data_IF_849223504237
#
_entry.id   IF_849223504237
#
_cell.length_a   1.000
_cell.length_b   1.000
_cell.length_c   1.000
_cell.angle_alpha   90.00
_cell.angle_beta   90.00
_cell.angle_gamma   90.00
#
_symmetry.space_group_name_H-M   'P 1'
#
loop_
_entity.id
_entity.type
_entity.pdbx_description
1 polymer ?
#
# COMPACT_ATOMS: atom_id res chain seq x y z
N UNK A 1 0.50 -8.70 20.45
CA UNK A 1 -0.61 -8.94 19.22
C UNK A 1 0.21 -8.95 18.08
N UNK A 2 0.71 -9.64 17.59
CA UNK A 2 1.37 -9.26 16.25
C UNK A 2 1.29 -8.25 15.12
N UNK A 3 -0.38 -8.23 15.16
CA UNK A 3 -1.00 -7.36 14.34
C UNK A 3 -0.41 -6.29 14.65
N UNK A 4 -0.35 -6.23 16.03
CA UNK A 4 -0.11 -3.96 16.39
C UNK A 4 1.38 -4.18 16.86
N UNK A 5 2.23 -5.17 17.40
CA UNK A 5 3.68 -5.13 18.29
C UNK A 5 4.76 -5.65 16.29
N UNK A 6 4.47 -6.24 15.74
CA UNK A 6 5.41 -6.54 14.67
C UNK A 6 5.41 -5.52 13.63
N UNK A 7 7.02 -5.02 13.14
CA UNK A 7 6.52 -4.19 12.26
C UNK A 7 7.54 -5.05 10.54
N UNK A 8 7.05 -5.25 9.66
CA UNK A 8 7.48 -5.70 8.39
C UNK A 8 7.53 -4.93 6.92
N UNK A 9 7.92 -4.85 6.22
CA UNK A 9 7.72 -4.38 4.79
C UNK A 9 6.75 -4.76 4.34
N UNK A 10 5.80 -4.00 3.82
CA UNK A 10 4.26 -4.13 3.20
C UNK A 10 4.27 -5.00 1.54
N UNK A 11 5.70 -4.39 1.34
CA UNK A 11 5.84 -5.07 0.11
C UNK A 11 4.58 -4.41 -0.85
N UNK A 12 4.05 -4.86 -2.32
CA UNK A 12 3.20 -5.03 -3.05
C UNK A 12 1.82 -4.46 -2.46
N UNK A 13 1.11 -4.83 -1.33
CA UNK A 13 0.36 -4.10 -0.96
C UNK A 13 0.11 -1.99 -1.06
N UNK A 14 1.17 -1.96 -0.15
CA UNK A 14 1.88 -0.16 -0.59
C UNK A 14 1.54 0.36 -1.69
N UNK A 15 1.55 -0.28 -2.93
CA UNK A 15 1.26 -0.07 -3.98
C UNK A 15 0.08 0.89 -4.39
N UNK A 16 -1.47 0.08 -3.29
CA UNK A 16 -2.77 0.88 -3.16
C UNK A 16 -2.35 2.38 -2.47
N UNK A 17 -2.08 2.23 -1.74
CA UNK A 17 -1.93 4.17 -1.14
C UNK A 17 -0.92 4.76 -2.01
N UNK A 18 0.09 4.51 -2.62
CA UNK A 18 0.68 5.19 -3.77
C UNK A 18 -0.20 5.34 -5.01
N UNK A 19 -0.91 4.61 -5.47
CA UNK A 19 -2.53 4.63 -6.34
C UNK A 19 -3.11 6.15 -6.01
N UNK A 20 -3.22 5.52 -4.66
CA UNK A 20 -4.50 6.45 -4.07
C UNK A 20 -4.26 7.86 -4.06
N UNK A 21 -2.63 8.18 -3.78
CA UNK A 21 -2.41 9.59 -3.86
C UNK A 21 -1.80 9.88 -4.91
N UNK A 22 -1.84 9.09 -6.33
CA UNK A 22 -1.18 9.69 -7.83
C UNK A 22 -2.69 10.02 -7.96
N UNK A 23 -3.76 9.14 -7.70
CA UNK A 23 -5.13 9.70 -8.24
C UNK A 23 -5.95 10.88 -7.44
N UNK A 24 -5.93 11.16 -6.43
CA UNK A 24 -6.06 12.29 -5.09
C UNK A 24 -5.78 13.55 -5.79
N UNK A 25 -4.09 13.48 -5.96
CA UNK A 25 -3.21 14.78 -6.90
C UNK A 25 -3.87 15.12 -8.13
N UNK A 26 -4.56 14.03 -8.46
CA UNK A 26 -4.91 14.08 -10.23
C UNK A 26 -3.64 13.91 -11.24
N UNK A 27 -2.09 13.87 -10.53
CA UNK A 27 -1.10 13.81 -11.39
C UNK A 27 -1.26 11.94 -12.39
N UNK A 28 -1.36 11.29 -11.79
CA UNK A 28 -2.44 10.09 -12.21
C UNK A 28 -3.55 9.88 -12.43
N UNK A 29 -4.50 8.92 -13.80
CA UNK A 29 -5.48 8.06 -13.23
C UNK A 29 -5.49 6.54 -13.34
N UNK A 30 -6.62 5.77 -12.88
CA UNK A 30 -6.50 4.20 -13.24
C UNK A 30 -6.35 4.15 -14.79
N UNK A 31 -6.66 5.27 -15.45
CA UNK A 31 -6.39 4.50 -16.79
C UNK A 31 -5.06 5.26 -17.79
N UNK A 32 -4.36 5.71 -17.01
CA UNK A 32 -2.86 6.60 -17.17
C UNK A 32 -2.09 5.72 -17.56
N UNK A 33 -1.66 5.87 -18.66
CA UNK A 33 -0.96 4.72 -19.50
C UNK A 33 1.06 5.60 -19.46
N UNK A 34 1.84 4.35 -19.32
CA UNK A 34 2.94 4.81 -19.05
C UNK A 34 3.70 3.86 -20.22
N UNK A 35 4.90 4.13 -20.75
CA UNK A 35 5.81 3.08 -20.95
C UNK A 35 6.74 2.32 -20.19
N UNK A 36 6.24 1.22 -20.21
CA UNK A 36 7.32 0.43 -18.46
C UNK A 36 8.04 -0.12 -18.60
N UNK A 37 9.39 0.18 -18.79
CA UNK A 37 10.43 -0.64 -19.57
C UNK A 37 11.08 -2.11 -18.28
N UNK A 38 11.25 -2.64 -19.17
CA UNK A 38 12.07 -4.35 -18.42
C UNK A 38 12.33 -3.99 -17.28
N UNK A 39 13.39 -2.92 -17.03
CA UNK A 39 14.30 -2.61 -15.62
C UNK A 39 14.01 -1.06 -15.13
N UNK A 40 14.54 -0.91 -14.25
CA UNK A 40 14.25 0.63 -14.10
C UNK A 40 15.51 0.54 -12.79
N UNK A 41 16.11 2.26 -12.73
CA UNK A 41 17.30 2.23 -11.81
C UNK A 41 16.75 3.20 -10.71
N UNK A 42 17.10 2.47 -9.30
CA UNK A 42 16.49 2.87 -8.03
C UNK A 42 17.88 3.32 -7.23
N UNK A 43 18.25 4.47 -7.36
CA UNK A 43 19.57 4.49 -6.57
C UNK A 43 20.72 3.51 -7.21
N UNK A 44 21.89 2.85 -6.57
CA UNK A 44 22.33 2.01 -6.93
C UNK A 44 22.11 0.79 -7.73
N UNK A 45 20.51 0.22 -7.23
CA UNK A 45 19.67 -1.01 -7.53
C UNK A 45 18.99 -0.91 -9.08
N UNK A 46 18.94 -2.04 -9.46
CA UNK A 46 18.15 -2.72 -10.58
C UNK A 46 16.64 -2.93 -10.11
N UNK A 47 15.58 -2.60 -10.30
CA UNK A 47 14.44 -3.04 -10.00
C UNK A 47 13.62 -3.83 -11.20
N UNK A 48 13.14 -4.84 -11.15
CA UNK A 48 12.50 -5.31 -12.50
C UNK A 48 11.07 -5.92 -11.92
N UNK A 49 10.33 -6.34 -12.87
CA UNK A 49 8.88 -7.02 -12.03
C UNK A 49 9.60 -8.42 -12.29
N UNK A 50 8.19 -9.35 -11.70
CA UNK A 50 8.32 -10.42 -11.07
C UNK A 50 8.20 -11.90 -12.69
N UNK A 51 7.68 -10.76 -13.67
CA UNK A 51 7.72 -11.88 -14.75
C UNK A 51 8.86 -11.71 -15.77
N UNK A 52 9.56 -10.75 -14.86
CA UNK A 52 11.00 -10.80 -15.76
C UNK A 52 10.86 -10.78 -17.21
N UNK A 53 10.64 -10.12 -17.61
CA UNK A 53 10.37 -9.77 -19.42
C UNK A 53 11.38 -8.79 -20.02
N UNK A 54 11.89 -8.56 -20.87
CA UNK A 54 12.93 -7.66 -21.22
C UNK A 54 12.95 -7.21 -22.22
N UNK A 55 11.80 -6.35 -22.77
CA UNK A 55 11.06 -6.03 -23.65
C UNK A 55 10.28 -4.71 -22.63
N UNK A 56 10.23 -3.14 -23.04
CA UNK A 56 9.06 -2.39 -22.87
C UNK A 56 7.45 -2.77 -22.86
N UNK A 57 6.92 -2.47 -22.13
CA UNK A 57 5.54 -2.97 -22.60
C UNK A 57 4.54 -1.06 -22.11
N UNK A 58 3.80 -1.13 -22.73
CA UNK A 58 2.82 0.12 -22.43
C UNK A 58 2.03 -0.57 -21.34
N UNK A 59 1.63 -0.06 -19.94
CA UNK A 59 0.18 -0.56 -19.36
C UNK A 59 -0.02 1.10 -18.71
N UNK A 60 -1.59 1.00 -18.61
CA UNK A 60 -1.84 1.46 -17.42
C UNK A 60 -1.59 1.53 -15.98
N UNK A 61 -2.57 2.11 -15.07
CA UNK A 61 -2.11 2.27 -13.77
C UNK A 61 -2.89 1.10 -12.78
N UNK A 62 -4.13 0.78 -13.73
CA UNK A 62 -4.95 -0.49 -13.13
C UNK A 62 -4.28 -2.01 -13.48
N UNK A 63 -3.33 -1.99 -14.84
CA UNK A 63 -2.65 -2.99 -15.54
C UNK A 63 -1.29 -3.62 -14.79
N UNK A 64 -0.65 -2.60 -14.08
CA UNK A 64 0.45 -2.32 -13.37
C UNK A 64 0.31 -2.77 -12.21
N UNK A 65 -1.37 -2.40 -11.42
CA UNK A 65 -1.68 -3.08 -10.36
C UNK A 65 -1.95 -4.50 -10.46
N UNK A 66 -2.83 -4.72 -11.41
CA UNK A 66 -3.35 -6.16 -11.99
C UNK A 66 -2.06 -7.15 -12.04
N UNK A 67 -0.98 -6.53 -12.63
CA UNK A 67 0.33 -7.50 -12.51
C UNK A 67 1.51 -7.29 -11.43
N UNK A 68 0.91 -6.14 -10.40
CA UNK A 68 2.12 -5.65 -9.31
C UNK A 68 3.35 -5.28 -9.82
N UNK A 69 3.11 -4.78 -10.98
CA UNK A 69 4.80 -4.04 -11.56
C UNK A 69 5.33 -3.35 -10.47
N UNK A 70 6.74 -3.58 -10.11
CA UNK A 70 7.24 -2.94 -8.80
C UNK A 70 7.98 -1.73 -10.05
N UNK A 71 8.28 -1.74 -11.50
CA UNK A 71 9.01 -0.83 -12.28
C UNK A 71 7.83 0.59 -12.80
N UNK A 72 6.40 -0.15 -12.95
CA UNK A 72 5.32 0.62 -13.14
C UNK A 72 5.08 1.60 -11.82
N UNK A 73 5.28 1.08 -10.50
CA UNK A 73 5.13 1.56 -9.50
C UNK A 73 5.99 2.77 -9.42
N UNK A 74 7.45 2.67 -9.16
CA UNK A 74 8.43 3.47 -9.51
C UNK A 74 8.54 4.97 -10.25
N UNK A 75 7.46 4.26 -11.63
CA UNK A 75 7.38 5.34 -12.77
C UNK A 75 6.38 6.35 -11.72
N UNK A 76 5.24 6.05 -11.38
CA UNK A 76 3.81 6.74 -10.24
C UNK A 76 4.54 7.33 -9.69
N UNK A 77 5.61 6.75 -8.55
CA UNK A 77 5.88 7.61 -7.23
C UNK A 77 6.89 8.72 -8.08
N UNK A 78 7.92 8.63 -9.51
CA UNK A 78 8.52 9.77 -9.62
C UNK A 78 7.19 10.74 -10.23
N UNK A 79 6.14 10.18 -10.91
CA UNK A 79 4.92 11.19 -10.98
C UNK A 79 4.18 12.15 -10.41
N UNK A 80 4.61 11.33 -8.79
CA UNK A 80 3.81 12.32 -7.73
C UNK A 80 4.92 13.59 -7.64
N UNK A 81 6.07 12.25 -7.28
CA UNK A 81 7.11 13.71 -7.07
C UNK A 81 7.68 13.24 -5.54
N UNK A 82 9.06 13.42 -4.86
CA UNK A 82 9.08 13.14 -3.45
C UNK A 82 8.52 14.16 -2.19
N UNK A 83 7.96 15.01 -2.35
CA UNK A 83 7.67 16.28 -1.32
C UNK A 83 5.67 15.76 -1.30
N UNK A 84 4.98 15.47 -2.00
CA UNK A 84 4.01 15.36 -2.21
C UNK A 84 3.74 13.50 -1.79
N UNK A 85 4.58 12.61 -2.33
CA UNK A 85 4.89 11.76 -2.23
C UNK A 85 4.97 11.40 -0.27
N UNK A 86 5.89 12.55 0.26
CA UNK A 86 6.02 12.08 1.69
C UNK A 86 5.20 12.76 2.36
N UNK A 87 3.98 13.93 1.97
CA UNK A 87 3.08 14.39 2.44
C UNK A 87 1.65 13.17 2.50
N UNK A 88 1.60 11.94 1.63
CA UNK A 88 0.98 11.67 1.69
C UNK A 88 1.00 10.04 2.24
N UNK A 89 2.40 9.63 2.64
CA UNK A 89 2.70 8.67 3.84
C UNK A 89 2.08 9.28 5.27
N UNK A 90 2.31 11.01 5.65
CA UNK A 90 1.75 11.06 6.35
C UNK A 90 0.43 11.32 6.43
N UNK A 91 -0.76 11.54 5.76
CA UNK A 91 -1.47 11.29 5.31
C UNK A 91 -2.67 10.08 5.99
N UNK A 92 -1.72 9.14 5.46
CA UNK A 92 -2.29 7.58 5.43
C UNK A 92 -1.36 7.05 7.26
N UNK A 93 -0.94 8.33 7.71
CA UNK A 93 -1.00 7.63 9.20
C UNK A 93 0.69 6.81 9.56
N UNK A 94 1.02 6.49 8.23
CA UNK A 94 2.14 5.44 8.08
C UNK A 94 3.53 6.12 8.98
N UNK A 95 3.66 5.39 10.02
CA UNK A 95 4.68 5.59 11.07
C UNK A 95 4.59 6.32 12.25
N UNK A 96 2.70 6.45 12.28
CA UNK A 96 2.30 7.08 13.31
C UNK A 96 1.58 6.08 14.26
N UNK A 97 1.35 6.53 15.68
CA UNK A 97 0.56 5.58 15.90
C UNK A 97 -1.23 5.96 15.65
N UNK A 98 -1.67 4.38 15.43
CA UNK A 98 -3.17 4.38 14.68
C UNK A 98 -4.24 4.36 15.81
N UNK A 99 -3.46 5.02 16.98
CA UNK A 99 -4.55 4.76 18.22
C UNK A 99 -5.71 3.84 18.98
N UNK A 100 -4.79 2.75 18.36
CA UNK A 100 -5.61 1.37 18.93
C UNK A 100 -5.74 1.27 20.36
N UNK A 101 -6.49 0.77 20.73
CA UNK A 101 -6.94 0.78 22.21
C UNK A 101 -5.34 -0.58 22.59
N UNK A 102 -4.76 -0.91 21.63
CA UNK A 102 -3.89 -1.78 22.62
C UNK A 102 -2.33 -1.48 22.77
N UNK A 103 -1.54 -1.44 23.86
CA UNK A 103 -0.42 -1.71 24.39
C UNK A 103 1.03 -1.84 23.46
N UNK A 104 1.80 -1.21 23.08
CA UNK A 104 3.08 -1.68 22.51
C UNK A 104 2.66 -1.79 20.88
N UNK A 105 1.94 -0.64 20.66
CA UNK A 105 2.26 -0.90 19.40
C UNK A 105 3.46 -0.28 18.21
N UNK A 106 3.86 -0.79 17.42
CA UNK A 106 5.08 -0.69 16.68
C UNK A 106 4.63 0.37 15.63
N UNK A 107 5.68 1.79 15.12
CA UNK A 107 5.56 2.37 14.49
C UNK A 107 6.37 2.29 13.26
N UNK A 108 7.01 0.95 13.59
CA UNK A 108 7.50 0.87 12.04
C UNK A 108 9.19 1.62 12.03
N UNK A 109 9.40 1.61 10.85
CA UNK A 109 10.78 2.62 10.19
C UNK A 109 10.02 3.13 8.95
N UNK A 110 9.89 4.11 9.29
CA UNK A 110 9.45 5.29 7.89
C UNK A 110 10.52 6.31 7.83
N UNK A 111 11.34 6.69 6.37
CA UNK A 111 12.41 8.13 7.02
C UNK A 111 11.26 9.09 6.18
N UNK A 112 11.69 10.52 7.18
CA UNK A 112 11.10 11.47 6.80
C UNK A 112 11.51 12.20 5.36
N UNK A 113 10.80 13.07 5.00
CA UNK A 113 11.17 13.50 3.61
C UNK A 113 12.58 14.03 3.26
N UNK A 114 13.33 14.73 4.82
CA UNK A 114 14.69 15.29 4.83
C UNK A 114 15.58 13.92 4.55
N UNK A 115 15.02 12.44 4.75
CA UNK A 115 16.24 11.41 5.09
C UNK A 115 16.20 10.81 3.44
N UNK A 116 15.32 11.73 2.55
CA UNK A 116 15.41 10.76 1.33
C UNK A 116 16.26 10.80 0.51
N UNK A 117 16.99 10.10 0.21
CA UNK A 117 18.12 9.13 -0.96
C UNK A 117 17.36 9.46 -2.03
N UNK A 118 18.65 8.91 -3.18
CA UNK A 118 18.13 8.39 -4.64
C UNK A 118 17.59 7.22 -4.60
N UNK A 119 17.26 6.83 -3.73
CA UNK A 119 16.69 4.94 -4.05
C UNK A 119 15.40 4.85 -3.04
N UNK A 120 15.02 6.06 -1.98
CA UNK A 120 14.09 6.05 -1.07
C UNK A 120 12.47 5.92 -1.73
N UNK A 121 12.32 7.33 -2.77
CA UNK A 121 11.12 7.47 -3.29
C UNK A 121 10.96 6.17 -3.87
N UNK A 122 11.63 5.86 -4.67
CA UNK A 122 11.60 4.94 -5.94
C UNK A 122 11.28 3.22 -5.33
N UNK A 123 12.01 2.91 -3.75
CA UNK A 123 11.45 1.81 -3.19
C UNK A 123 10.29 1.42 -2.66
N UNK A 124 10.42 2.81 -2.10
CA UNK A 124 8.74 2.60 -0.93
C UNK A 124 7.42 3.04 -2.13
N UNK A 125 7.89 3.42 -3.49
CA UNK A 125 6.87 2.96 -4.49
C UNK A 125 6.36 1.92 -4.57
N UNK A 126 7.22 0.69 -3.77
CA UNK A 126 6.68 -0.23 -4.48
C UNK A 126 6.79 -1.08 -3.17
N UNK A 127 6.90 -0.21 -1.83
CA UNK A 127 6.34 -0.94 -0.25
C UNK A 127 7.90 -1.42 0.14
N UNK A 128 9.17 -1.15 -0.03
CA UNK A 128 10.16 -1.34 0.48
C UNK A 128 11.08 -0.36 1.03
N UNK A 129 12.33 -0.45 1.78
CA UNK A 129 12.62 0.66 2.54
C UNK A 129 11.94 1.50 3.46
N UNK A 130 10.76 0.72 4.04
CA UNK A 130 10.30 1.15 5.29
C UNK A 130 10.09 -0.18 5.66
N UNK A 131 9.18 0.04 7.21
CA UNK A 131 8.33 -0.88 8.04
C UNK A 131 7.56 -0.64 8.43
N UNK A 132 6.21 -1.33 8.55
CA UNK A 132 4.75 -1.20 9.57
C UNK A 132 4.24 -2.18 9.66
N UNK A 133 3.63 -1.48 10.68
CA UNK A 133 2.78 -2.80 11.37
C UNK A 133 1.65 -3.65 10.56
N UNK A 134 0.90 -4.31 10.70
CA UNK A 134 -0.07 -4.60 9.92
C UNK A 134 -1.34 -4.28 10.38
N UNK A 135 -1.57 -3.15 11.28
CA UNK A 135 -2.94 -2.84 11.80
C UNK A 135 -2.58 -1.16 11.21
N UNK A 136 -1.62 -0.61 10.94
CA UNK A 136 -1.10 0.93 9.84
C UNK A 136 -2.05 0.47 8.61
N UNK A 137 -1.57 -0.54 8.26
CA UNK A 137 -1.46 -1.22 7.00
C UNK A 137 -3.31 -0.98 6.34
N UNK A 138 -3.85 -2.14 7.68
CA UNK A 138 -5.20 -2.45 7.77
C UNK A 138 -6.03 -1.30 7.63
N UNK A 139 -5.30 -0.13 8.61
CA UNK A 139 -6.85 1.52 9.05
C UNK A 139 -6.73 2.42 7.11
N UNK A 140 -5.43 2.19 6.75
CA UNK A 140 -5.02 2.76 5.49
C UNK A 140 -5.79 2.03 4.49
N UNK A 141 -5.86 0.37 4.24
CA UNK A 141 -6.78 0.14 3.20
C UNK A 141 -8.17 0.07 4.11
N UNK A 142 -8.60 0.21 4.80
CA UNK A 142 -10.16 0.32 5.68
C UNK A 142 -10.00 1.75 4.99
N UNK A 143 -9.54 2.44 5.28
CA UNK A 143 -9.88 3.68 4.69
C UNK A 143 -10.31 3.89 3.18
N UNK A 144 -9.36 3.14 2.09
CA UNK A 144 -9.59 2.87 0.77
C UNK A 144 -11.22 2.45 0.87
N UNK A 145 -11.45 1.89 1.73
CA UNK A 145 -13.13 0.67 1.88
C UNK A 145 -13.77 1.78 1.83
N UNK A 146 -13.84 2.67 2.73
CA UNK A 146 -14.62 3.97 3.57
C UNK A 146 -14.49 5.51 2.58
N UNK A 147 -14.46 4.86 1.19
CA UNK A 147 -14.73 6.55 0.53
C UNK A 147 -13.64 7.24 1.04
N UNK A 148 -12.48 6.63 1.08
CA UNK A 148 -11.77 7.56 1.84
C UNK A 148 -10.59 7.90 3.16
N UNK A 149 -11.84 7.56 3.92
CA UNK A 149 -11.77 8.36 5.73
C UNK A 149 -11.00 7.09 6.19
N UNK A 150 -9.86 7.77 7.13
CA UNK A 150 -9.23 6.12 7.93
C UNK A 150 -10.19 6.73 9.08
N UNK A 151 -10.78 5.14 9.90
CA UNK A 151 -11.04 5.14 11.15
C UNK A 151 -10.37 4.56 12.44
N UNK A 152 -10.03 4.97 13.52
CA UNK A 152 -9.15 4.48 14.79
C UNK A 152 -9.99 3.10 14.89
N UNK A 153 -9.13 2.17 14.66
CA UNK A 153 -9.18 0.63 14.73
C UNK A 153 -9.12 0.52 16.34
N UNK A 154 -9.86 -0.48 16.76
CA UNK A 154 -9.91 -0.52 18.15
C UNK A 154 -10.71 -2.08 18.41
N UNK A 155 -10.12 -2.60 19.30
CA UNK A 155 -11.04 -3.81 20.09
C UNK A 155 -11.91 -3.94 21.00
N UNK A 156 -11.66 -2.95 21.79
CA UNK A 156 -13.31 -2.24 22.73
C UNK A 156 -14.70 -1.43 21.94
N UNK A 157 -15.34 -1.83 22.25
CA UNK A 157 -16.78 -1.72 21.09
C UNK A 157 -17.12 -1.04 22.51
N UNK A 158 -18.06 -1.43 23.60
CA UNK A 158 -19.28 -1.22 24.46
C UNK A 158 -18.74 -1.93 25.78
N UNK A 159 -19.31 -1.54 26.86
CA UNK A 159 -19.66 -2.39 27.87
C UNK A 159 -20.76 -1.90 28.82
N UNK A 160 -21.51 -2.83 28.80
CA UNK A 160 -22.99 -2.20 29.66
C UNK A 160 -23.61 -1.08 29.39
N UNK A 161 -23.44 -0.99 27.58
CA UNK A 161 -24.33 0.55 27.12
C UNK A 161 -23.12 1.80 27.73
N UNK A 162 -22.43 1.62 27.61
CA UNK A 162 -21.22 2.80 27.77
C UNK A 162 -20.12 2.42 26.85
N UNK A 163 -20.64 3.38 25.64
CA UNK A 163 -19.82 3.25 24.29
C UNK A 163 -19.12 4.31 24.47
N UNK A 164 -17.49 3.61 23.23
CA UNK A 164 -16.67 4.38 23.47
C UNK A 164 -16.53 5.44 22.17
N UNK A 165 -16.60 6.69 22.33
CA UNK A 165 -16.48 7.87 21.08
C UNK A 165 -15.05 7.10 20.02
N UNK A 166 -15.04 7.04 18.99
CA UNK A 166 -13.64 6.85 18.66
C UNK A 166 -13.41 7.98 17.61
N UNK A 167 -14.36 8.82 17.21
CA UNK A 167 -14.06 9.99 16.33
C UNK A 167 -14.47 9.55 14.83
N UNK A 168 -14.84 10.47 14.33
CA UNK A 168 -15.27 10.48 13.19
C UNK A 168 -14.53 10.23 12.08
N UNK A 169 -12.77 9.80 12.49
CA UNK A 169 -12.11 9.55 10.98
C UNK A 169 -11.15 10.55 10.81
N UNK A 170 -10.01 10.32 9.53
CA UNK A 170 -9.53 11.52 8.84
C UNK A 170 -9.51 10.71 7.59
N UNK A 171 -9.80 11.78 6.50
CA UNK A 171 -10.02 11.69 5.24
C UNK A 171 -8.29 11.62 4.48
N UNK A 172 -7.90 10.77 4.25
CA UNK A 172 -6.32 10.77 3.84
C UNK A 172 -6.39 10.92 2.16
N UNK A 173 -7.81 10.49 1.54
CA UNK A 173 -7.61 10.99 -0.01
C UNK A 173 -9.47 10.91 -0.22
N UNK A 174 -9.96 11.54 -1.65
CA UNK A 174 -11.05 12.00 -1.97
C UNK A 174 -11.81 9.95 -2.03
N UNK A 175 -12.85 10.77 -2.01
CA UNK A 175 -13.92 9.92 -2.56
C UNK A 175 -13.91 9.29 -3.69
N UNK A 176 -13.63 9.72 -4.79
CA UNK A 176 -13.32 9.75 -6.36
C UNK A 176 -11.54 8.42 -6.49
N UNK A 177 -11.12 9.40 -5.74
CA UNK A 177 -9.55 8.72 -5.68
C UNK A 177 -9.91 7.24 -4.58
N UNK A 178 -10.25 6.92 -3.88
CA UNK A 178 -10.63 5.71 -3.05
C UNK A 178 -11.77 4.91 -4.23
N UNK A 179 -12.79 5.31 -4.90
CA UNK A 179 -13.02 4.81 -5.89
C UNK A 179 -12.54 4.19 -6.96
N UNK A 180 -11.45 4.87 -7.81
CA UNK A 180 -10.19 4.37 -8.46
C UNK A 180 -9.63 2.92 -7.91
N UNK A 181 -8.90 3.55 -7.03
CA UNK A 181 -7.91 2.28 -6.20
C UNK A 181 -8.50 1.08 -5.84
N UNK A 182 -10.15 0.96 -5.77
CA UNK A 182 -10.82 -0.10 -5.15
C UNK A 182 -11.64 -0.75 -6.71
N UNK A 183 -11.46 0.16 -7.91
CA UNK A 183 -11.37 -0.97 -8.87
C UNK A 183 -10.44 -1.47 -9.74
N UNK A 184 -9.56 -0.89 -9.24
CA UNK A 184 -8.41 -1.73 -9.69
C UNK A 184 -7.57 -2.63 -8.81
N UNK A 185 -8.26 -2.75 -7.15
CA UNK A 185 -8.32 -3.51 -6.46
C UNK A 185 -9.11 -4.75 -7.00
N UNK A 186 -9.96 -4.64 -7.84
CA UNK A 186 -11.03 -5.87 -7.95
C UNK A 186 -10.91 -6.22 -8.88
N UNK A 187 -10.41 -5.50 -10.17
CA UNK A 187 -8.86 -5.88 -11.70
C UNK A 187 -8.23 -7.34 -11.18
N UNK A 188 -7.31 -6.72 -9.36
CA UNK A 188 -6.35 -7.76 -9.33
C UNK A 188 -6.71 -9.10 -8.48
N UNK A 189 -8.16 -8.92 -8.28
CA UNK A 189 -8.81 -10.30 -7.23
C UNK A 189 -9.33 -10.98 -8.60
N UNK A 190 -10.13 -10.46 -9.68
CA UNK A 190 -10.38 -11.19 -10.96
C UNK A 190 -9.85 -11.74 -11.64
N UNK A 191 -8.76 -10.79 -12.20
CA UNK A 191 -8.05 -11.42 -13.32
C UNK A 191 -6.46 -11.00 -12.88
N UNK A 192 -5.92 -10.71 -11.65
CA UNK A 192 -4.59 -10.80 -11.41
C UNK A 192 -3.71 -11.23 -10.25
N UNK A 193 -2.77 -10.80 -9.51
CA UNK A 193 -1.78 -11.62 -8.75
C UNK A 193 -2.54 -12.08 -7.67
N UNK A 194 -4.14 -11.91 -7.50
CA UNK A 194 -4.86 -12.00 -5.97
C UNK A 194 -6.17 -12.88 -6.42
N UNK A 195 -6.18 -13.45 -7.45
CA UNK A 195 -7.23 -14.40 -8.17
C UNK A 195 -7.66 -15.51 -6.81
N UNK A 196 -6.37 -15.96 -6.00
CA UNK A 196 -6.27 -16.71 -4.88
C UNK A 196 -7.50 -16.11 -3.35
N UNK A 197 -7.62 -15.02 -3.31
CA UNK A 197 -9.07 -13.80 -2.37
C UNK A 197 -10.05 -13.91 -2.71
N UNK A 198 -10.38 -14.01 -3.93
CA UNK A 198 -11.56 -14.28 -5.11
C UNK A 198 -12.81 -15.13 -3.39
N UNK A 199 -13.54 -14.65 -3.33
CA UNK A 199 -15.00 -15.21 -2.30
C UNK A 199 -16.28 -15.22 -3.09
N UNK A 200 -16.90 -16.64 -3.51
CA UNK A 200 -18.00 -16.62 -4.17
C UNK A 200 -18.98 -15.96 -3.39
N UNK A 201 -19.52 -15.40 -4.44
CA UNK A 201 -21.09 -14.55 -3.99
C UNK A 201 -20.28 -12.73 -3.21
N UNK A 202 -19.50 -12.82 -2.91
CA UNK A 202 -18.97 -11.33 -2.80
C UNK A 202 -18.07 -10.40 -3.92
N UNK A 203 -18.21 -9.50 -4.14
CA UNK A 203 -17.25 -8.80 -4.61
C UNK A 203 -16.50 -8.07 -3.63
N UNK A 204 -15.34 -8.35 -4.11
CA UNK A 204 -13.46 -8.60 -3.07
C UNK A 204 -12.53 -7.72 -4.09
N UNK A 205 -12.60 -6.26 -3.28
CA UNK A 205 -11.25 -5.59 -3.38
C UNK A 205 -10.21 -6.35 -2.99
N UNK A 206 -8.71 -6.06 -3.18
CA UNK A 206 -7.65 -6.76 -2.79
C UNK A 206 -6.04 -6.65 -3.65
N UNK A 207 -5.22 -6.53 -2.97
CA UNK A 207 -3.98 -6.93 -3.19
C UNK A 207 -2.79 -7.95 -2.44
N UNK A 208 -2.38 -8.64 -3.07
CA UNK A 208 -1.19 -9.36 -2.45
C UNK A 208 0.03 -8.48 -2.36
N UNK A 209 1.01 -8.89 -1.23
CA UNK A 209 2.04 -8.07 -0.53
C UNK A 209 3.24 -9.68 -0.91
N UNK A 210 4.30 -8.98 -1.23
CA UNK A 210 5.85 -10.52 -0.57
C UNK A 210 6.40 -9.24 -0.97
N UNK A 211 7.48 -9.52 -0.07
CA UNK A 211 8.41 -8.54 1.26
C UNK A 211 9.67 -9.95 1.32
N UNK A 212 10.34 -9.39 0.81
CA UNK A 212 11.93 -10.40 1.56
C UNK A 212 12.17 -9.88 3.07
N UNK A 213 12.15 -10.99 3.77
CA UNK A 213 12.65 -10.64 4.86
C UNK A 213 14.11 -9.91 5.33
N UNK A 214 13.92 -9.07 6.18
CA UNK A 214 15.50 -8.64 6.71
C UNK A 214 16.50 -9.49 7.62
N UNK A 215 17.38 -9.41 7.20
CA UNK A 215 18.35 -10.04 7.73
C UNK A 215 18.73 -9.04 8.95
N UNK A 216 18.69 -9.55 10.11
CA UNK A 216 19.32 -8.86 11.10
C UNK A 216 21.31 -8.51 11.14
N UNK A 217 21.71 -8.72 10.27
CA UNK A 217 23.22 -8.30 9.84
C UNK A 217 22.96 -7.33 8.59
N UNK A 218 22.14 -6.86 8.14
CA UNK A 218 21.45 -6.07 7.03
C UNK A 218 21.76 -6.74 5.56
N UNK A 219 20.80 -6.02 5.02
CA UNK A 219 20.50 -6.87 4.10
C UNK A 219 19.18 -7.61 3.85
N UNK A 220 18.96 -8.13 2.53
CA UNK A 220 17.91 -9.61 2.94
C UNK A 220 17.89 -10.75 3.29
N UNK A 221 17.44 -11.70 4.09
CA UNK A 221 17.28 -13.33 4.20
C UNK A 221 17.23 -14.02 2.00
N UNK A 222 18.24 -14.63 1.51
CA UNK A 222 17.89 -15.13 0.32
C UNK A 222 16.34 -16.40 0.82
N UNK A 223 15.71 -16.38 -0.15
CA UNK A 223 14.63 -17.21 -0.20
C UNK A 223 13.38 -17.18 1.01
N UNK A 224 13.40 -16.41 1.72
CA UNK A 224 12.26 -15.82 3.00
C UNK A 224 11.64 -14.62 2.95
N UNK A 225 10.02 -15.11 2.38
CA UNK A 225 9.58 -13.91 2.50
C UNK A 225 8.52 -14.17 3.50
N UNK A 226 7.92 -12.48 3.56
CA UNK A 226 6.69 -12.29 4.16
C UNK A 226 5.60 -12.31 2.86
N UNK A 227 4.71 -13.29 3.30
CA UNK A 227 3.14 -12.89 1.80
C UNK A 227 2.67 -12.31 2.94
N UNK A 228 1.97 -11.58 2.16
CA UNK A 228 0.34 -10.90 2.76
C UNK A 228 -0.35 -10.70 1.83
N UNK A 229 -1.99 -10.70 2.55
CA UNK A 229 -2.77 -9.95 1.00
C UNK A 229 -3.55 -9.40 2.15
N UNK A 230 -4.12 -7.94 1.99
CA UNK A 230 -4.70 -6.81 2.21
C UNK A 230 -5.99 -6.56 1.04
N UNK A 231 -7.46 -6.48 1.76
CA UNK A 231 -8.72 -6.69 0.90
C UNK A 231 -10.17 -6.69 2.13
N UNK A 232 -11.13 -6.02 1.02
CA UNK A 232 -12.11 -6.02 1.60
C UNK A 232 -13.29 -6.43 0.68
N UNK A 233 -14.41 -6.53 1.28
CA UNK A 233 -15.90 -7.52 0.88
C UNK A 233 -17.32 -6.84 1.46
N UNK A 234 -17.84 -6.20 1.05
CA UNK A 234 -18.32 -5.85 -0.60
C UNK A 234 -17.57 -4.66 -0.59
N UNK A 235 -17.04 -4.77 -2.24
CA UNK A 235 -16.05 -3.56 -2.94
C UNK A 235 -17.12 -2.59 -3.29
N UNK A 236 -18.39 -3.06 -3.07
CA UNK A 236 -19.24 -1.79 -3.81
C UNK A 236 -20.42 -1.68 -2.56
N UNK A 237 -20.07 -0.98 -1.42
CA UNK A 237 -21.20 -0.18 -0.65
C UNK A 237 -21.51 1.55 -0.61
#
# INVERSE_FOLDING_TARGET
LRLVTDAYEPGSVFKTLVAGAGFDLGVVRSSTSFEVPASIKVGDDTVTDADKRDYTMTMDVREMMRRSSNVGFVLVGRKIGADDFAAYVDKWGIGHSSGVDFPGESLGIVKERDQYDGATLGSMSFGQALSVSPIEIARAVGGIANGGVMMTPHFYKSSKGDEKDWGEGERAISEDAASQVTSCMQTVVSEGTGVGGAVDGYDVAGKTGTAERADENGGYLKENYMSSFMGFAPAQS
#
